data_IF_247682646499
#
_entry.id   IF_247682646499
#
_cell.length_a   1.000
_cell.length_b   1.000
_cell.length_c   1.000
_cell.angle_alpha   90.00
_cell.angle_beta   90.00
_cell.angle_gamma   90.00
#
_symmetry.space_group_name_H-M   'P 1'
#
loop_
_entity.id
_entity.type
_entity.pdbx_description
1 polymer ?
#
# COMPACT_ATOMS: atom_id res chain seq x y z
N UNK A 1 -32.51 1.38 13.60
CA UNK A 1 -31.81 -0.18 13.52
C UNK A 1 -32.76 -0.82 14.54
N UNK A 2 -32.90 -2.13 14.12
CA UNK A 2 -34.26 -3.03 14.73
C UNK A 2 -33.18 -4.39 14.37
N UNK A 3 -33.22 -5.07 16.17
CA UNK A 3 -32.84 -6.40 16.00
C UNK A 3 -33.76 -7.15 15.43
N UNK A 4 -33.37 -7.91 14.64
CA UNK A 4 -34.70 -9.43 14.68
C UNK A 4 -33.83 -10.70 14.92
N UNK A 5 -35.00 -11.39 15.90
CA UNK A 5 -34.52 -12.47 16.37
C UNK A 5 -35.20 -13.40 15.82
N UNK A 6 -34.41 -14.92 15.39
CA UNK A 6 -34.59 -16.02 15.34
C UNK A 6 -34.31 -16.94 16.51
N UNK A 7 -34.73 -17.39 16.83
CA UNK A 7 -34.58 -18.14 18.09
C UNK A 7 -33.25 -18.29 19.33
N UNK A 8 -32.05 -18.35 17.97
CA UNK A 8 -30.71 -18.04 19.60
C UNK A 8 -30.00 -16.97 18.88
N UNK A 9 -30.28 -16.14 17.66
CA UNK A 9 -29.46 -15.14 17.17
C UNK A 9 -29.99 -13.94 16.71
N UNK A 10 -29.65 -12.75 17.22
CA UNK A 10 -29.83 -11.65 17.31
C UNK A 10 -29.10 -10.53 16.14
N UNK A 11 -29.97 -10.25 15.03
CA UNK A 11 -29.66 -9.62 13.76
C UNK A 11 -29.95 -8.06 13.43
N UNK A 12 -28.93 -7.18 14.11
CA UNK A 12 -29.30 -5.74 12.96
C UNK A 12 -29.42 -5.49 12.16
N UNK A 13 -30.49 -4.89 11.53
CA UNK A 13 -31.45 -4.36 10.48
C UNK A 13 -31.70 -2.97 10.68
N UNK A 14 -31.31 -2.08 9.23
CA UNK A 14 -31.32 -1.19 9.25
C UNK A 14 -32.77 -0.64 8.55
N UNK A 15 -33.69 0.38 9.07
CA UNK A 15 -35.05 0.47 9.21
C UNK A 15 -35.29 0.38 7.84
N UNK A 16 -35.00 1.11 6.68
CA UNK A 16 -34.92 0.50 5.08
C UNK A 16 -34.99 -0.52 4.55
N UNK A 17 -34.26 -1.49 5.11
CA UNK A 17 -34.38 -3.05 4.71
C UNK A 17 -35.61 -3.77 5.52
N UNK A 18 -35.94 -3.08 6.28
CA UNK A 18 -36.76 -4.16 6.90
C UNK A 18 -38.21 -4.93 5.69
N UNK A 19 -38.54 -3.98 4.77
CA UNK A 19 -39.50 -4.52 3.67
C UNK A 19 -38.60 -6.06 2.87
N UNK A 20 -37.20 -5.72 3.39
CA UNK A 20 -36.77 -7.43 2.08
C UNK A 20 -36.40 -8.30 3.50
N UNK A 21 -36.19 -8.16 4.88
CA UNK A 21 -35.94 -8.86 5.78
C UNK A 21 -37.48 -9.45 6.18
N UNK A 22 -38.49 -8.79 6.34
CA UNK A 22 -39.44 -9.43 6.10
C UNK A 22 -40.32 -10.48 5.64
N UNK A 23 -39.40 -10.20 4.15
CA UNK A 23 -39.95 -11.59 3.07
C UNK A 23 -39.28 -12.58 2.86
N UNK A 24 -38.14 -12.59 3.89
CA UNK A 24 -36.87 -13.88 4.09
C UNK A 24 -36.91 -14.29 5.49
N UNK A 25 -37.46 -13.70 6.67
CA UNK A 25 -37.44 -13.92 7.45
C UNK A 25 -39.14 -13.80 8.46
N UNK A 26 -40.29 -14.19 7.73
CA UNK A 26 -41.59 -13.67 7.90
C UNK A 26 -42.06 -14.12 9.52
N UNK A 27 -41.18 -15.21 10.32
CA UNK A 27 -41.74 -15.46 11.57
C UNK A 27 -40.71 -14.51 12.49
N UNK A 28 -39.51 -13.75 12.14
CA UNK A 28 -38.34 -13.15 12.94
C UNK A 28 -39.36 -12.24 14.07
N UNK A 29 -38.90 -12.09 14.96
CA UNK A 29 -39.53 -11.14 15.97
C UNK A 29 -38.75 -9.97 16.21
N UNK A 30 -39.00 -8.61 15.80
CA UNK A 30 -38.50 -7.45 15.65
C UNK A 30 -38.41 -6.39 17.20
N UNK A 31 -37.54 -5.98 17.80
CA UNK A 31 -37.42 -5.48 18.88
C UNK A 31 -36.03 -3.88 18.61
N UNK A 32 -36.72 -2.91 18.93
CA UNK A 32 -38.54 -2.34 19.29
C UNK A 32 -38.76 -2.65 17.64
N UNK A 33 -39.90 -2.85 18.03
CA UNK A 33 -40.83 -2.91 16.58
C UNK A 33 -40.76 -1.59 16.35
N UNK A 34 -40.16 -1.28 14.82
CA UNK A 34 -39.98 0.05 14.02
C UNK A 34 -40.49 0.06 12.97
N UNK A 35 -41.40 1.16 12.16
CA UNK A 35 -41.92 0.90 10.71
C UNK A 35 -40.81 1.38 9.94
N UNK A 36 -40.89 0.63 8.85
CA UNK A 36 -39.98 1.02 7.69
C UNK A 36 -40.44 2.12 7.00
N UNK A 37 -39.77 3.30 6.83
CA UNK A 37 -39.89 4.23 5.92
C UNK A 37 -41.03 4.04 4.51
N UNK A 38 -41.86 4.80 4.90
CA UNK A 38 -43.00 4.82 3.42
C UNK A 38 -42.33 4.40 2.12
N UNK A 39 -41.37 5.06 1.52
CA UNK A 39 -40.86 5.15 0.25
C UNK A 39 -40.06 3.57 0.09
N UNK A 40 -39.61 3.10 0.92
CA UNK A 40 -39.51 1.66 1.14
C UNK A 40 -40.49 0.39 1.04
N UNK A 41 -41.30 0.79 1.97
CA UNK A 41 -42.56 0.00 2.39
C UNK A 41 -43.42 -0.19 0.80
N UNK A 42 -43.04 1.24 -0.37
CA UNK A 42 -44.00 0.98 -1.18
C UNK A 42 -43.51 0.07 -2.40
N UNK A 43 -42.29 -0.46 -2.09
CA UNK A 43 -41.99 -1.75 -3.01
C UNK A 43 -42.05 -2.42 -2.45
N UNK A 44 -42.74 -3.63 -3.67
CA UNK A 44 -42.97 -5.01 -2.71
C UNK A 44 -41.78 -5.96 -3.32
N UNK A 45 -41.21 -6.60 -2.48
CA UNK A 45 -40.01 -7.91 -2.26
C UNK A 45 -40.36 -9.43 -2.48
N UNK A 46 -40.27 -10.01 -3.36
CA UNK A 46 -40.28 -11.37 -3.69
C UNK A 46 -39.12 -11.63 -2.46
N UNK A 47 -39.22 -12.55 -1.78
CA UNK A 47 -38.46 -13.55 -1.09
C UNK A 47 -36.67 -13.54 -1.66
N UNK A 48 -36.77 -14.22 -2.85
CA UNK A 48 -35.46 -14.78 -3.82
C UNK A 48 -34.86 -13.43 -4.20
N UNK A 49 -35.97 -12.45 -4.73
CA UNK A 49 -35.08 -11.08 -5.30
C UNK A 49 -34.51 -10.28 -3.92
N UNK A 50 -35.79 -10.20 -2.71
CA UNK A 50 -34.65 -9.67 -1.57
C UNK A 50 -33.45 -10.27 -0.94
N UNK A 51 -33.19 -11.63 -0.67
CA UNK A 51 -32.23 -12.20 -0.69
C UNK A 51 -30.63 -12.18 -1.09
N UNK A 52 -31.23 -11.89 -3.10
CA UNK A 52 -29.83 -11.43 -3.39
C UNK A 52 -29.60 -10.28 -3.09
N UNK A 53 -30.44 -9.09 -2.47
CA UNK A 53 -30.25 -7.47 -2.42
C UNK A 53 -29.77 -7.56 -1.66
N UNK A 54 -30.03 -8.69 -0.03
CA UNK A 54 -29.47 -8.32 0.99
C UNK A 54 -27.94 -9.12 1.46
N UNK A 55 -27.56 -10.12 0.38
CA UNK A 55 -26.24 -10.91 0.30
C UNK A 55 -25.57 -9.64 -0.51
N UNK A 56 -26.04 -8.99 -1.52
CA UNK A 56 -25.46 -8.33 -2.55
C UNK A 56 -24.71 -7.27 -1.51
N UNK A 57 -25.34 -6.55 -0.72
CA UNK A 57 -25.33 -5.84 0.50
C UNK A 57 -24.12 -6.15 1.57
N UNK A 58 -24.42 -7.22 2.25
CA UNK A 58 -23.47 -7.86 3.03
C UNK A 58 -22.34 -7.60 2.08
N UNK A 59 -22.10 -8.53 1.08
CA UNK A 59 -20.59 -8.26 0.32
C UNK A 59 -19.83 -6.98 0.09
N UNK A 60 -20.67 -6.37 0.26
CA UNK A 60 -20.27 -4.87 -0.21
C UNK A 60 -19.22 -4.25 0.99
N UNK A 61 -19.96 -4.83 2.09
CA UNK A 61 -19.20 -4.56 3.41
C UNK A 61 -18.06 -5.33 3.59
N UNK A 62 -18.35 -6.73 3.25
CA UNK A 62 -17.39 -7.65 4.02
C UNK A 62 -16.48 -7.95 2.75
N UNK A 63 -15.18 -8.45 3.57
CA UNK A 63 -14.54 -8.78 2.64
C UNK A 63 -14.49 -10.66 1.99
N UNK A 64 -13.66 -11.60 1.44
CA UNK A 64 -13.69 -12.99 1.50
C UNK A 64 -14.43 -13.48 2.39
N UNK A 65 -15.39 -13.86 2.46
CA UNK A 65 -16.40 -14.79 3.15
C UNK A 65 -16.80 -16.06 2.73
N UNK A 66 -16.98 -17.06 3.49
CA UNK A 66 -17.17 -18.56 3.16
C UNK A 66 -19.05 -18.27 3.06
N UNK A 67 -19.57 -19.16 1.96
CA UNK A 67 -21.11 -19.60 1.96
C UNK A 67 -21.15 -19.82 3.07
N UNK A 68 -20.88 -20.57 4.00
CA UNK A 68 -21.34 -21.35 5.69
C UNK A 68 -21.19 -19.94 6.25
N UNK A 69 -20.28 -18.94 6.43
CA UNK A 69 -20.12 -17.87 7.31
C UNK A 69 -21.38 -16.72 6.86
N UNK A 70 -21.67 -16.95 5.84
CA UNK A 70 -22.28 -15.33 5.25
C UNK A 70 -23.95 -15.89 5.89
N UNK A 71 -24.48 -17.38 5.85
CA UNK A 71 -25.44 -18.01 5.86
C UNK A 71 -25.69 -17.99 7.50
N UNK A 72 -24.64 -18.48 8.65
CA UNK A 72 -25.02 -18.43 9.72
C UNK A 72 -24.92 -16.97 10.89
N UNK A 73 -24.20 -15.93 9.59
CA UNK A 73 -24.60 -14.75 9.95
C UNK A 73 -25.89 -13.92 10.14
N UNK A 74 -26.78 -14.61 9.31
CA UNK A 74 -27.90 -14.05 8.74
C UNK A 74 -28.89 -15.01 9.87
N UNK A 75 -28.66 -16.16 10.37
CA UNK A 75 -29.82 -17.20 10.25
C UNK A 75 -30.31 -18.09 9.15
N UNK A 76 -29.66 -17.99 8.09
CA UNK A 76 -30.49 -18.17 6.42
C UNK A 76 -29.81 -19.55 6.53
N UNK A 77 -30.62 -20.26 5.42
CA UNK A 77 -30.39 -21.58 5.06
C UNK A 77 -29.51 -21.27 4.28
N UNK A 78 -28.42 -22.05 4.29
CA UNK A 78 -26.80 -22.18 3.47
C UNK A 78 -27.25 -22.05 2.00
N UNK A 79 -28.84 -23.25 1.05
CA UNK A 79 -28.82 -23.20 0.36
C UNK A 79 -29.42 -22.44 -0.29
N UNK A 80 -30.21 -21.15 0.41
CA UNK A 80 -30.46 -20.30 -0.27
C UNK A 80 -29.59 -18.95 -0.33
N UNK A 81 -28.87 -18.81 0.61
CA UNK A 81 -27.45 -17.96 0.05
C UNK A 81 -26.51 -18.27 -1.00
N UNK A 82 -26.20 -19.59 -0.84
CA UNK A 82 -25.60 -20.39 -2.56
C UNK A 82 -26.41 -20.20 -3.89
N UNK A 83 -27.78 -20.05 -3.86
CA UNK A 83 -28.34 -19.65 -4.68
C UNK A 83 -28.27 -18.06 -5.35
N UNK A 84 -28.30 -17.14 -4.62
CA UNK A 84 -28.37 -16.00 -4.18
C UNK A 84 -26.75 -15.29 -4.72
N UNK A 85 -26.06 -16.36 -4.05
CA UNK A 85 -23.91 -15.98 -4.34
C UNK A 85 -24.24 -16.44 -6.22
N UNK A 86 -24.66 -17.30 -6.68
CA UNK A 86 -25.06 -17.96 -7.59
C UNK A 86 -25.33 -17.12 -8.61
N UNK A 87 -26.38 -16.25 -8.22
CA UNK A 87 -27.04 -15.29 -9.36
C UNK A 87 -26.23 -14.07 -9.40
N UNK A 88 -25.76 -13.83 -8.16
CA UNK A 88 -24.52 -12.50 -8.13
C UNK A 88 -23.30 -12.78 -8.74
N UNK A 89 -23.01 -13.88 -8.69
CA UNK A 89 -21.57 -14.46 -9.73
C UNK A 89 -22.16 -13.82 -11.22
N UNK A 90 -23.03 -14.82 -11.29
CA UNK A 90 -23.97 -14.48 -13.28
C UNK A 90 -24.32 -13.04 -13.69
N UNK A 91 -24.49 -12.56 -12.71
CA UNK A 91 -24.35 -11.00 -13.11
C UNK A 91 -23.22 -10.10 -12.76
N UNK A 92 -22.21 -10.67 -12.78
CA UNK A 92 -20.54 -10.23 -12.54
C UNK A 92 -20.64 -9.16 -11.77
N UNK A 93 -21.45 -9.14 -10.50
CA UNK A 93 -20.84 -8.46 -9.19
C UNK A 93 -20.34 -9.36 -7.99
N UNK A 94 -20.13 -10.17 -7.57
CA UNK A 94 -19.63 -11.28 -6.85
C UNK A 94 -18.69 -12.38 -8.07
N UNK A 95 -17.41 -12.65 -7.38
CA UNK A 95 -16.68 -13.68 -7.52
C UNK A 95 -16.56 -14.90 -6.48
N UNK A 96 -16.08 -16.26 -7.15
CA UNK A 96 -15.61 -17.13 -5.94
C UNK A 96 -14.22 -17.58 -6.03
N UNK A 97 -13.86 -17.94 -5.87
CA UNK A 97 -12.16 -18.00 -5.05
C UNK A 97 -11.80 -18.15 -3.94
N UNK A 98 -9.95 -18.44 -3.63
CA UNK A 98 -9.50 -18.55 -2.70
C UNK A 98 -8.88 -17.31 -2.49
N UNK A 99 -8.89 -16.72 -1.90
CA UNK A 99 -8.20 -15.33 -1.29
C UNK A 99 -7.66 -15.00 0.31
N UNK A 100 -8.19 -15.92 1.10
CA UNK A 100 -7.52 -16.32 2.69
C UNK A 100 -6.51 -17.45 2.22
N UNK A 101 -4.97 -17.20 2.79
CA UNK A 101 -3.80 -18.30 2.93
C UNK A 101 -4.11 -19.04 3.47
N UNK A 102 -4.43 -20.85 3.57
CA UNK A 102 -4.75 -21.55 4.42
C UNK A 102 -6.06 -21.87 4.47
N UNK A 103 -7.33 -21.15 3.58
CA UNK A 103 -8.36 -21.81 3.83
C UNK A 103 -8.42 -22.68 2.53
N UNK A 104 -9.07 -23.77 2.61
CA UNK A 104 -9.36 -24.93 1.61
C UNK A 104 -10.88 -25.03 1.53
N UNK A 105 -11.76 -23.45 1.62
CA UNK A 105 -13.24 -23.39 1.24
C UNK A 105 -13.03 -22.44 0.35
N UNK A 106 -14.03 -22.14 -0.90
CA UNK A 106 -14.43 -21.37 -1.30
C UNK A 106 -14.96 -20.48 -1.04
N UNK A 107 -14.54 -19.51 -0.67
CA UNK A 107 -14.94 -17.69 -0.99
C UNK A 107 -15.49 -17.32 -1.57
N UNK A 108 -16.55 -15.94 -1.35
CA UNK A 108 -16.85 -15.45 -2.27
C UNK A 108 -16.67 -13.43 -1.66
N UNK A 109 -16.34 -12.98 -2.87
CA UNK A 109 -15.70 -11.54 -2.57
C UNK A 109 -17.18 -10.65 -3.26
N UNK A 110 -17.17 -9.88 -3.24
CA UNK A 110 -17.53 -8.30 -4.26
C UNK A 110 -16.21 -8.23 -5.18
N UNK A 111 -16.07 -8.60 -6.70
CA UNK A 111 -15.36 -8.05 -7.22
C UNK A 111 -14.80 -6.16 -7.45
N UNK A 112 -16.18 -5.48 -7.47
CA UNK A 112 -15.43 -3.82 -6.97
C UNK A 112 -14.62 -3.68 -5.46
N UNK A 113 -15.04 -4.65 -4.53
CA UNK A 113 -14.44 -4.01 -3.26
C UNK A 113 -13.15 -5.26 -3.36
N UNK A 114 -12.68 -6.17 -3.59
CA UNK A 114 -11.99 -6.93 -3.91
C UNK A 114 -10.35 -6.13 -4.94
N UNK A 115 -10.83 -4.90 -5.66
CA UNK A 115 -9.93 -4.54 -6.41
C UNK A 115 -9.66 -3.20 -5.79
N UNK A 116 -10.63 -2.52 -5.13
CA UNK A 116 -10.56 -1.55 -4.11
C UNK A 116 -9.70 -1.99 -2.69
N UNK A 117 -9.57 -3.07 -2.60
CA UNK A 117 -8.57 -3.46 -1.29
C UNK A 117 -6.95 -3.71 -2.07
N UNK A 118 -7.16 -4.14 -3.04
CA UNK A 118 -5.53 -4.48 -3.85
C UNK A 118 -5.16 -3.17 -4.46
N UNK A 119 -6.06 -1.98 -4.74
CA UNK A 119 -5.51 -0.90 -5.12
C UNK A 119 -4.76 -0.03 -4.14
N UNK A 120 -5.74 -0.06 -2.91
CA UNK A 120 -5.11 0.55 -1.86
C UNK A 120 -3.86 0.09 -0.89
N UNK A 121 -3.51 -1.28 -1.10
CA UNK A 121 -2.74 -2.42 -0.66
C UNK A 121 -1.81 -1.63 -1.31
N UNK A 122 -1.59 -1.85 -2.81
CA UNK A 122 -0.76 -1.25 -3.87
C UNK A 122 -0.07 0.41 -3.57
N UNK A 123 -0.99 0.91 -3.40
CA UNK A 123 -1.12 2.41 -2.98
C UNK A 123 -0.41 2.70 -1.87
N UNK A 124 -0.39 1.73 -0.57
CA UNK A 124 0.19 1.72 0.31
C UNK A 124 1.85 1.18 0.29
N UNK A 125 2.36 0.42 -0.11
CA UNK A 125 3.24 -0.22 -0.62
C UNK A 125 4.01 0.83 -1.70
N UNK A 126 3.93 1.25 -2.62
CA UNK A 126 4.43 2.39 -3.33
C UNK A 126 4.98 3.67 -2.14
N UNK A 127 4.39 3.91 -1.32
CA UNK A 127 4.32 4.82 -0.76
C UNK A 127 5.37 4.65 0.59
N UNK A 128 5.56 3.64 0.63
CA UNK A 128 6.22 2.85 1.51
C UNK A 128 8.48 2.68 0.72
N UNK A 129 7.78 3.03 -0.56
CA UNK A 129 9.16 3.10 -1.27
C UNK A 129 9.32 4.36 -1.87
N UNK A 130 8.50 5.31 -2.07
CA UNK A 130 8.50 6.50 -2.94
C UNK A 130 9.64 7.67 -2.59
N UNK A 131 10.43 7.81 -3.74
CA UNK A 131 11.67 8.10 -3.79
C UNK A 131 11.98 9.34 -2.83
N UNK A 132 12.73 9.53 -1.55
CA UNK A 132 12.63 10.83 -1.63
C UNK A 132 13.67 12.12 -2.38
N UNK A 133 13.25 12.76 -2.05
CA UNK A 133 13.90 14.37 -2.46
C UNK A 133 15.01 14.38 -2.29
N UNK A 134 15.87 14.79 -3.80
CA UNK A 134 17.29 14.48 -4.04
C UNK A 134 17.88 15.36 -3.04
N UNK A 135 17.43 16.33 -2.42
CA UNK A 135 17.87 17.21 -0.70
C UNK A 135 17.92 16.44 0.06
N UNK A 136 16.89 15.63 0.56
CA UNK A 136 17.09 14.46 1.44
C UNK A 136 17.63 13.32 1.35
N UNK A 137 17.88 13.23 -0.01
CA UNK A 137 19.10 12.04 -0.31
C UNK A 137 20.13 12.59 -0.19
N UNK A 138 20.58 13.73 -0.47
CA UNK A 138 21.91 14.49 0.08
C UNK A 138 22.62 14.69 1.15
N UNK A 139 21.22 14.90 1.89
CA UNK A 139 21.69 15.00 3.28
C UNK A 139 21.95 14.02 4.39
N UNK A 140 21.07 12.44 3.66
CA UNK A 140 21.50 11.35 3.77
C UNK A 140 22.51 10.75 3.87
N UNK A 141 22.94 10.44 2.21
CA UNK A 141 24.41 10.88 2.07
C UNK A 141 25.55 11.14 2.83
N UNK A 142 25.31 12.24 2.81
CA UNK A 142 26.14 13.20 3.61
C UNK A 142 26.86 12.82 5.30
N UNK A 143 25.33 12.35 5.90
CA UNK A 143 25.51 12.22 7.45
C UNK A 143 26.28 10.31 7.58
N UNK A 144 25.34 9.69 6.29
CA UNK A 144 25.87 8.33 6.10
C UNK A 144 27.68 8.08 5.95
N UNK A 145 28.03 9.35 4.93
CA UNK A 145 29.27 8.81 4.68
C UNK A 145 30.14 9.97 5.45
N UNK A 146 29.74 10.49 6.94
CA UNK A 146 30.43 10.76 7.64
C UNK A 146 31.01 12.17 7.50
N UNK A 147 30.57 12.99 6.43
CA UNK A 147 31.60 14.49 5.61
C UNK A 147 30.85 15.56 6.11
N UNK A 148 29.99 15.90 7.20
CA UNK A 148 29.46 16.82 8.00
C UNK A 148 30.53 16.85 9.33
N UNK A 149 30.77 18.44 9.50
CA UNK A 149 31.92 18.50 10.72
C UNK A 149 31.35 17.90 11.49
N UNK A 150 30.37 18.05 12.68
CA UNK A 150 29.86 17.72 13.76
C UNK A 150 29.89 15.93 13.98
N UNK A 151 29.90 15.40 12.58
CA UNK A 151 30.14 13.94 12.53
C UNK A 151 31.26 13.11 11.31
N UNK A 152 32.27 14.08 11.41
CA UNK A 152 33.40 13.97 11.07
C UNK A 152 34.41 12.51 12.22
N UNK A 153 34.48 11.25 11.51
CA UNK A 153 35.42 10.31 12.17
C UNK A 153 36.81 10.85 11.88
N UNK A 154 37.33 10.78 13.40
CA UNK A 154 39.21 11.49 13.44
C UNK A 154 39.84 10.04 13.91
N UNK A 155 40.85 10.07 14.10
CA UNK A 155 41.92 8.87 14.56
C UNK A 155 42.11 7.78 13.59
N UNK A 156 43.05 6.49 14.30
CA UNK A 156 43.54 5.82 13.47
C UNK A 156 42.67 4.99 12.79
N UNK A 157 41.42 4.92 13.59
CA UNK A 157 40.52 3.35 13.10
C UNK A 157 39.52 4.24 12.25
N UNK A 158 39.50 5.28 11.49
CA UNK A 158 38.80 6.21 10.90
C UNK A 158 38.73 5.77 9.29
N UNK A 159 40.07 5.76 8.88
CA UNK A 159 40.65 5.20 7.70
C UNK A 159 39.87 4.13 7.24
N UNK A 160 39.93 3.32 8.41
CA UNK A 160 39.82 1.51 7.93
C UNK A 160 38.09 1.72 7.74
N UNK A 161 37.71 2.42 8.42
CA UNK A 161 36.10 2.10 8.54
C UNK A 161 35.42 3.07 6.88
N UNK A 162 36.38 3.65 6.63
CA UNK A 162 35.83 4.70 5.36
C UNK A 162 36.58 3.68 4.60
N UNK A 163 37.28 2.84 4.17
CA UNK A 163 37.81 2.03 3.32
C UNK A 163 36.64 0.71 3.37
N UNK A 164 35.89 -0.01 4.57
CA UNK A 164 35.16 -0.50 4.76
C UNK A 164 33.82 -0.24 3.70
N UNK A 165 33.68 1.17 3.86
CA UNK A 165 31.98 1.32 3.65
C UNK A 165 32.30 2.02 2.11
N UNK A 166 33.23 2.32 1.48
CA UNK A 166 33.85 2.03 0.20
C UNK A 166 34.16 1.30 -0.91
N UNK A 167 33.90 -0.19 0.14
CA UNK A 167 34.31 -1.79 -0.76
C UNK A 167 33.55 -1.52 -1.26
N UNK A 168 33.93 -2.08 -2.82
CA UNK A 168 32.94 -2.27 -3.71
C UNK A 168 32.22 -1.14 -4.66
N UNK A 169 32.53 -0.02 -4.54
CA UNK A 169 32.50 1.30 -5.29
C UNK A 169 33.36 1.58 -6.31
N UNK A 170 32.60 1.39 -7.65
CA UNK A 170 33.18 1.27 -8.50
C UNK A 170 32.94 3.27 -9.41
N UNK A 171 34.29 3.86 -9.08
CA UNK A 171 34.39 5.23 -9.65
C UNK A 171 35.60 5.48 -10.56
N UNK A 172 35.13 6.45 -11.26
CA UNK A 172 36.27 7.04 -12.50
C UNK A 172 37.61 7.14 -11.58
N UNK A 173 38.62 6.83 -12.44
CA UNK A 173 40.19 6.84 -11.40
C UNK A 173 40.19 8.63 -11.42
N UNK A 174 39.56 9.80 -11.90
CA UNK A 174 39.32 10.41 -12.24
C UNK A 174 38.96 11.65 -10.60
N UNK A 175 37.78 10.70 -10.24
CA UNK A 175 37.05 10.94 -9.12
C UNK A 175 37.59 10.58 -7.88
N UNK A 176 38.57 10.14 -7.45
CA UNK A 176 39.40 10.03 -6.33
C UNK A 176 40.26 11.03 -5.92
N UNK A 177 39.72 11.39 -4.79
CA UNK A 177 40.64 13.01 -4.23
C UNK A 177 41.74 12.29 -4.32
N UNK A 178 42.75 12.84 -4.81
CA UNK A 178 44.18 12.05 -4.50
C UNK A 178 45.04 10.62 -4.92
N UNK A 179 44.71 10.68 -6.80
CA UNK A 179 45.47 9.79 -7.32
C UNK A 179 46.89 9.57 -7.01
N UNK A 180 47.56 8.79 -7.20
CA UNK A 180 49.14 8.86 -6.57
C UNK A 180 50.17 8.69 -8.14
N UNK A 181 49.18 9.05 -8.79
CA UNK A 181 50.23 9.03 -10.21
C UNK A 181 51.50 9.91 -10.22
N UNK A 182 52.00 10.80 -9.08
CA UNK A 182 53.16 11.24 -8.45
C UNK A 182 53.70 11.56 -7.50
N UNK A 183 53.60 9.98 -7.03
CA UNK A 183 54.78 9.95 -6.01
C UNK A 183 56.08 9.18 -6.73
N UNK A 184 56.51 10.60 -7.47
CA UNK A 184 58.49 10.81 -7.70
C UNK A 184 58.60 11.84 -7.10
N UNK A 185 58.64 12.18 -5.89
CA UNK A 185 59.35 13.18 -5.67
C UNK A 185 59.57 13.00 -3.67
N UNK A 186 60.78 11.61 -3.29
CA UNK A 186 61.41 12.56 -2.03
C UNK A 186 62.37 13.75 -2.65
N UNK A 187 61.77 14.43 -1.76
CA UNK A 187 62.49 16.10 -2.21
C UNK A 187 63.60 15.82 -0.66
N UNK A 188 64.71 15.61 -0.94
CA UNK A 188 65.86 15.69 -0.86
C UNK A 188 66.02 17.39 -0.69
N UNK A 189 66.58 18.01 0.80
CA UNK A 189 66.66 19.13 0.69
C UNK A 189 67.74 19.31 0.64
N UNK A 190 68.39 20.21 -0.63
CA UNK A 190 69.42 20.94 -0.91
C UNK A 190 69.43 21.00 -2.52
N UNK A 191 70.27 23.03 -2.63
CA UNK A 191 70.31 22.86 -3.72
C UNK A 191 69.14 23.72 -4.61
N UNK A 192 68.91 24.91 -4.38
CA UNK A 192 69.65 26.47 -4.94
C UNK A 192 69.41 25.98 -6.64
N UNK A 193 68.81 27.53 -7.33
CA UNK A 193 69.06 28.15 -8.42
C UNK A 193 68.72 27.00 -9.35
N UNK A 194 67.66 27.13 -10.06
CA UNK A 194 67.14 27.95 -11.55
C UNK A 194 65.95 28.24 -11.80
N UNK A 195 65.92 29.24 -12.30
CA UNK A 195 64.44 29.94 -12.91
C UNK A 195 64.16 29.16 -14.31
N UNK A 196 62.70 29.01 -14.34
CA UNK A 196 62.30 28.51 -15.75
C UNK A 196 60.94 29.20 -15.99
N UNK A 197 61.03 29.66 -16.77
CA UNK A 197 59.34 31.18 -16.72
C UNK A 197 58.20 30.18 -17.00
N UNK A 198 57.43 31.24 -16.77
CA UNK A 198 56.01 31.46 -16.87
C UNK A 198 55.64 31.27 -18.35
N UNK A 199 55.28 30.21 -18.99
CA UNK A 199 54.43 30.64 -20.72
C UNK A 199 52.70 30.67 -20.13
N UNK A 200 52.16 31.74 -20.30
CA UNK A 200 50.96 31.68 -20.12
C UNK A 200 50.19 31.25 -21.73
N UNK A 201 49.10 30.61 -20.79
CA UNK A 201 47.94 29.97 -21.78
C UNK A 201 46.89 30.60 -21.99
N UNK A 202 46.17 31.66 -21.93
CA UNK A 202 45.08 32.37 -21.82
C UNK A 202 44.02 31.97 -22.85
N UNK A 203 43.10 31.21 -21.78
CA UNK A 203 42.11 30.45 -22.24
C UNK A 203 40.51 31.90 -22.37
N UNK A 204 39.46 31.50 -23.24
CA UNK A 204 39.22 32.41 -24.28
C UNK A 204 37.60 32.20 -23.28
N UNK A 205 37.05 33.78 -22.70
CA UNK A 205 36.10 33.83 -22.20
C UNK A 205 34.70 33.26 -22.92
N UNK A 206 34.02 32.93 -22.73
CA UNK A 206 32.53 32.52 -23.20
C UNK A 206 31.43 33.91 -23.05
N UNK A 207 31.14 34.11 -23.66
CA UNK A 207 29.68 35.76 -23.82
C UNK A 207 28.78 35.32 -22.73
N UNK A 208 28.07 35.60 -21.79
CA UNK A 208 26.72 35.61 -20.99
C UNK A 208 25.46 36.06 -21.95
N UNK A 209 24.22 36.23 -21.74
CA UNK A 209 23.13 36.13 -22.43
C UNK A 209 22.33 37.76 -22.66
N UNK A 210 22.34 37.88 -23.86
CA UNK A 210 20.89 38.73 -23.94
C UNK A 210 19.46 38.03 -24.15
N UNK A 211 18.32 38.05 -23.58
CA UNK A 211 17.68 38.77 -23.04
C UNK A 211 16.70 38.06 -22.60
#
# INVERSE_FOLDING_TARGET
MTTAATSETALWIAAERLPQFASVLPHAQYSPSIAAPAEFTARSWPAAEALIEIVRSRLEGLGPVTANALADSMALPLADVEAALAKLAAEGFAMRGSFTPGTSQSEWCDRALLARIHRYTVKRLRQEIEPVSSQDFMRFLGRWQHVIPSERRQGPDALAAMITQLEGFEAPAAAWPGTPARSARHRSRSCRGATWGCGTARYPRRPSPLR
#
